data_IF_828522761416
#
_entry.id   IF_828522761416
#
_cell.length_a   1.000
_cell.length_b   1.000
_cell.length_c   1.000
_cell.angle_alpha   90.00
_cell.angle_beta   90.00
_cell.angle_gamma   90.00
#
_symmetry.space_group_name_H-M   'P 1'
#
loop_
_entity.id
_entity.type
_entity.pdbx_description
1 polymer ?
#
# COMPACT_ATOMS: atom_id res chain seq x y z
N UNK A 1 -5.32 2.66 17.85
CA UNK A 1 -5.43 1.53 17.37
C UNK A 1 -4.32 0.04 16.89
N UNK A 2 -4.46 -0.66 16.31
CA UNK A 2 -3.60 -1.91 16.55
C UNK A 2 -2.99 -1.32 15.10
N UNK A 3 -1.15 -1.20 15.57
CA UNK A 3 -0.62 -0.90 14.44
C UNK A 3 -0.46 -1.58 13.28
N UNK A 4 -0.97 -1.12 12.07
CA UNK A 4 -0.99 -2.24 10.60
C UNK A 4 -0.30 -2.78 10.83
N UNK A 5 -0.09 -4.24 10.17
CA UNK A 5 1.00 -5.29 10.51
C UNK A 5 1.51 -4.60 9.09
N UNK A 6 1.38 -4.39 7.94
CA UNK A 6 1.84 -4.03 6.84
C UNK A 6 1.01 -2.58 5.96
N UNK A 7 2.01 -2.14 5.42
CA UNK A 7 1.90 -1.14 5.24
C UNK A 7 1.91 -1.15 3.06
N UNK A 8 0.86 -1.08 2.64
CA UNK A 8 0.72 -0.76 0.90
C UNK A 8 1.11 0.79 0.66
N UNK A 9 1.76 1.04 -1.08
CA UNK A 9 2.44 1.86 -1.39
C UNK A 9 1.85 1.55 -3.10
N UNK A 10 1.01 2.50 -3.46
CA UNK A 10 0.71 2.14 -5.05
C UNK A 10 1.06 4.34 -5.77
N UNK A 11 1.71 3.99 -6.37
CA UNK A 11 2.40 5.48 -7.38
C UNK A 11 2.25 5.14 -8.91
N UNK A 12 1.97 5.52 -9.80
CA UNK A 12 1.43 5.38 -11.09
C UNK A 12 3.31 5.74 -11.54
N UNK A 13 3.53 5.40 -12.80
CA UNK A 13 4.68 5.14 -13.46
C UNK A 13 5.00 6.43 -13.91
N UNK A 14 4.20 7.36 -14.14
CA UNK A 14 4.11 8.73 -14.40
C UNK A 14 4.15 9.93 -13.54
N UNK A 15 4.37 9.52 -12.69
CA UNK A 15 4.82 10.62 -11.18
C UNK A 15 6.25 10.61 -10.97
N UNK A 16 7.00 11.40 -11.24
CA UNK A 16 8.14 11.85 -11.02
C UNK A 16 8.77 11.20 -9.77
N UNK A 17 9.81 10.16 -9.79
CA UNK A 17 10.45 10.02 -8.05
C UNK A 17 10.68 11.03 -7.48
N UNK A 18 11.37 12.10 -7.67
CA UNK A 18 11.30 13.37 -6.53
C UNK A 18 9.63 13.56 -5.93
N UNK A 19 8.45 13.17 -6.21
CA UNK A 19 7.60 13.44 -5.62
C UNK A 19 6.57 12.55 -5.46
N UNK A 20 7.19 10.94 -5.64
CA UNK A 20 6.77 9.58 -5.00
C UNK A 20 7.00 9.69 -3.64
N UNK A 21 6.64 10.80 -2.49
CA UNK A 21 6.81 10.50 -1.49
C UNK A 21 5.97 9.40 -0.81
N UNK A 22 5.88 8.28 0.11
CA UNK A 22 5.25 7.60 0.74
C UNK A 22 3.92 7.87 1.10
N UNK A 23 3.76 9.39 2.04
CA UNK A 23 2.85 10.04 2.76
C UNK A 23 1.77 10.59 1.49
N UNK A 24 1.88 10.29 0.14
CA UNK A 24 0.76 11.49 -0.33
C UNK A 24 0.18 10.03 -1.50
N UNK A 25 1.10 8.99 -0.90
CA UNK A 25 0.30 7.02 -1.84
C UNK A 25 0.31 6.27 -1.29
N UNK A 26 0.54 6.32 0.56
CA UNK A 26 -0.11 5.36 1.23
C UNK A 26 -1.25 4.82 1.37
N UNK A 27 -1.45 3.96 1.36
CA UNK A 27 -2.90 3.14 1.32
C UNK A 27 -3.22 2.52 2.77
N UNK A 28 -3.33 3.83 3.71
CA UNK A 28 -3.80 3.85 5.33
C UNK A 28 -4.99 2.82 5.47
N UNK A 29 -5.15 2.24 6.33
CA UNK A 29 -6.66 1.90 6.99
C UNK A 29 -6.62 0.38 6.23
N UNK A 30 -5.77 -0.41 5.26
CA UNK A 30 -5.89 -1.33 4.62
C UNK A 30 -6.49 -2.33 5.47
N UNK A 31 -7.80 -2.73 5.11
CA UNK A 31 -8.43 -3.71 5.67
C UNK A 31 -7.98 -5.23 5.55
N UNK A 32 -7.56 -5.71 4.51
CA UNK A 32 -7.15 -6.98 4.18
C UNK A 32 -6.18 -6.78 2.39
N UNK A 33 -4.75 -7.49 2.43
CA UNK A 33 -4.52 -7.87 1.30
C UNK A 33 -4.53 -9.06 0.94
N UNK A 34 -3.85 -9.66 -0.31
CA UNK A 34 -3.17 -10.98 -0.42
C UNK A 34 -2.45 -10.35 -1.57
N UNK A 35 -1.41 -11.17 -1.61
CA UNK A 35 -0.33 -11.80 -2.67
C UNK A 35 -0.24 -13.24 -3.03
N UNK A 36 -0.76 -13.20 -3.94
CA UNK A 36 -1.01 -14.62 -4.68
C UNK A 36 0.13 -15.00 -5.67
N UNK A 37 0.52 -16.08 -5.72
CA UNK A 37 1.56 -16.42 -6.65
C UNK A 37 1.44 -17.94 -7.36
N UNK A 38 0.86 -18.16 -8.31
CA UNK A 38 0.07 -18.92 -9.39
C UNK A 38 1.50 -19.77 -10.47
N UNK A 39 1.65 -20.86 -10.68
CA UNK A 39 2.37 -21.40 -11.68
C UNK A 39 1.25 -22.59 -12.06
N UNK A 40 1.42 -22.08 -13.58
CA UNK A 40 1.05 -22.89 -14.45
C UNK A 40 1.66 -24.54 -14.53
N UNK A 41 1.04 -25.67 -14.46
CA UNK A 41 2.13 -26.72 -13.91
C UNK A 41 1.73 -27.59 -14.84
N UNK A 42 2.88 -28.00 -15.93
CA UNK A 42 2.02 -28.53 -17.08
C UNK A 42 2.92 -30.21 -16.58
N UNK A 43 1.78 -30.88 -17.01
CA UNK A 43 1.77 -32.61 -16.89
C UNK A 43 2.49 -33.19 -17.73
N UNK A 44 3.27 -34.23 -17.36
CA UNK A 44 3.83 -35.30 -18.15
C UNK A 44 4.02 -36.51 -17.78
N UNK A 45 3.96 -37.65 -18.50
CA UNK A 45 3.99 -39.49 -18.10
C UNK A 45 5.64 -39.98 -18.12
N UNK A 46 5.93 -40.42 -16.60
CA UNK A 46 6.76 -41.01 -17.04
C UNK A 46 7.04 -42.43 -16.13
N UNK A 47 6.84 -43.43 -16.96
CA UNK A 47 6.65 -45.15 -16.56
C UNK A 47 5.86 -44.98 -15.82
N UNK A 48 4.25 -44.49 -15.97
CA UNK A 48 2.89 -44.76 -15.81
C UNK A 48 2.44 -43.73 -14.25
N UNK A 49 3.62 -43.14 -14.21
CA UNK A 49 3.22 -41.86 -12.88
C UNK A 49 3.32 -40.40 -13.69
N UNK A 50 2.31 -39.63 -13.06
CA UNK A 50 2.21 -37.91 -13.78
C UNK A 50 3.38 -37.55 -12.60
N UNK A 51 4.16 -37.18 -13.98
CA UNK A 51 5.30 -35.92 -13.10
C UNK A 51 5.09 -34.52 -13.99
N UNK A 52 5.47 -33.41 -13.06
CA UNK A 52 5.37 -32.48 -13.34
C UNK A 52 6.55 -31.10 -14.01
N UNK A 53 5.84 -30.61 -14.64
CA UNK A 53 6.73 -29.31 -14.71
C UNK A 53 6.50 -27.71 -14.56
N UNK A 54 7.19 -26.72 -14.20
CA UNK A 54 6.87 -25.38 -14.18
C UNK A 54 6.49 -24.92 -15.77
N UNK A 55 5.51 -24.10 -15.57
CA UNK A 55 5.40 -23.13 -16.96
C UNK A 55 5.51 -21.67 -16.83
N UNK A 56 3.74 -21.11 -17.19
CA UNK A 56 4.41 -19.75 -16.61
C UNK A 56 3.55 -19.09 -15.17
N UNK A 57 4.67 -18.24 -14.87
CA UNK A 57 4.02 -18.04 -13.74
C UNK A 57 3.23 -16.72 -13.50
N UNK A 58 1.98 -16.45 -12.94
CA UNK A 58 1.46 -15.22 -12.61
C UNK A 58 0.99 -14.77 -11.09
N UNK A 59 1.18 -13.59 -11.25
CA UNK A 59 1.15 -13.19 -9.41
C UNK A 59 -0.03 -12.16 -9.89
N UNK A 60 -0.97 -12.06 -8.55
CA UNK A 60 -1.88 -11.05 -8.01
C UNK A 60 -1.90 -10.18 -7.05
N UNK A 61 -2.30 -9.64 -6.96
CA UNK A 61 -2.12 -8.77 -5.36
C UNK A 61 -3.71 -7.94 -5.54
N UNK A 62 -4.34 -8.12 -4.64
CA UNK A 62 -5.66 -7.56 -3.88
C UNK A 62 -5.34 -7.16 -2.68
N UNK A 63 -6.45 -5.94 -2.53
CA UNK A 63 -6.27 -4.72 -1.88
C UNK A 63 -7.81 -4.17 -1.56
N UNK A 64 -7.97 -4.60 -0.18
CA UNK A 64 -9.30 -3.73 0.12
C UNK A 64 -8.58 -2.36 1.21
N UNK A 65 -9.25 -1.40 0.85
CA UNK A 65 -9.34 -0.52 1.99
C UNK A 65 -10.28 0.50 2.12
N UNK A 66 -10.90 1.26 3.15
CA UNK A 66 -12.02 2.25 3.09
C UNK A 66 -11.56 3.62 2.40
N UNK A 67 -12.63 3.89 1.47
CA UNK A 67 -13.30 4.77 0.43
C UNK A 67 -12.72 6.12 1.33
N UNK A 68 -12.35 6.79 1.24
CA UNK A 68 -12.26 8.33 1.46
C UNK A 68 -11.88 9.71 -0.05
N UNK A 69 -12.56 10.29 -0.16
CA UNK A 69 -12.76 11.29 -0.96
C UNK A 69 -11.09 11.77 -1.36
N UNK A 70 -10.61 12.35 -0.18
CA UNK A 70 -9.36 13.10 -0.12
C UNK A 70 -8.48 12.04 -0.33
N UNK A 71 -8.23 11.07 -0.22
CA UNK A 71 -7.04 9.94 -0.77
C UNK A 71 -6.63 9.72 -2.57
N UNK A 72 -5.65 10.68 -2.56
CA UNK A 72 -5.28 10.44 -4.00
C UNK A 72 -5.00 8.89 -4.71
N UNK A 73 -4.64 7.91 -3.90
CA UNK A 73 -4.34 6.28 -4.18
C UNK A 73 -5.62 5.92 -5.26
N UNK A 74 -6.92 6.01 -4.26
CA UNK A 74 -8.43 5.63 -5.47
C UNK A 74 -8.30 6.49 -6.22
N UNK A 75 -8.36 7.56 -6.90
CA UNK A 75 -7.84 8.23 -8.24
C UNK A 75 -7.29 7.75 -9.20
N UNK A 76 -5.98 7.47 -8.36
CA UNK A 76 -5.18 7.16 -9.23
C UNK A 76 -4.83 5.65 -10.02
N UNK A 77 -5.66 4.61 -8.45
CA UNK A 77 -5.92 3.31 -9.19
C UNK A 77 -7.27 2.99 -10.05
N UNK A 78 -7.86 3.97 -10.14
CA UNK A 78 -9.22 4.41 -10.54
C UNK A 78 -8.39 4.87 -12.33
N UNK A 79 -7.88 5.56 -12.58
CA UNK A 79 -7.75 6.16 -13.53
C UNK A 79 -6.53 4.80 -14.46
N UNK A 80 -5.20 4.48 -13.58
CA UNK A 80 -5.24 3.81 -14.25
C UNK A 80 -5.86 2.36 -14.55
N UNK A 81 -6.62 1.81 -13.75
CA UNK A 81 -6.87 0.88 -14.27
C UNK A 81 -8.13 1.17 -15.80
N UNK A 82 -8.70 2.15 -15.56
CA UNK A 82 -9.55 2.78 -16.72
C UNK A 82 -8.78 2.47 -18.16
N UNK A 83 -7.59 3.33 -18.13
CA UNK A 83 -6.41 3.60 -19.10
C UNK A 83 -5.46 2.34 -19.45
N UNK A 84 -5.52 1.22 -18.39
CA UNK A 84 -4.50 0.26 -18.65
C UNK A 84 -3.09 1.46 -18.26
N UNK A 85 -3.06 2.09 -17.49
CA UNK A 85 -1.62 2.46 -17.47
C UNK A 85 -0.88 1.70 -16.01
N UNK A 86 0.26 1.28 -16.16
CA UNK A 86 1.45 0.99 -15.19
C UNK A 86 1.43 1.58 -13.85
N UNK A 87 1.36 1.14 -12.60
CA UNK A 87 1.85 1.57 -11.39
C UNK A 87 3.12 0.74 -11.24
N UNK A 88 3.72 1.39 -10.01
CA UNK A 88 4.77 0.82 -9.26
C UNK A 88 4.38 0.66 -7.56
N UNK A 89 4.51 -0.63 -7.19
CA UNK A 89 3.63 -1.32 -5.95
C UNK A 89 4.61 -1.56 -4.84
N UNK A 90 4.91 -1.74 -3.44
CA UNK A 90 5.26 -1.73 -2.28
C UNK A 90 4.48 -2.31 -1.47
N UNK A 91 4.65 -3.75 -0.82
CA UNK A 91 4.36 -4.23 0.02
C UNK A 91 5.24 -4.36 1.19
N UNK A 92 5.13 -3.51 2.29
CA UNK A 92 6.10 -3.19 3.16
C UNK A 92 5.94 -4.11 4.23
N UNK A 93 6.33 -5.22 4.74
CA UNK A 93 6.68 -5.45 6.43
C UNK A 93 6.72 -4.45 7.33
N UNK A 94 5.55 -3.67 8.43
CA UNK A 94 5.89 -2.88 9.73
C UNK A 94 6.91 -3.40 10.38
N UNK A 95 7.03 -4.63 10.55
CA UNK A 95 8.39 -5.40 11.25
C UNK A 95 9.60 -4.86 11.13
N UNK A 96 10.39 -3.59 11.71
CA UNK A 96 11.28 -3.15 12.35
C UNK A 96 12.62 -4.15 12.00
N UNK A 97 13.36 -4.59 10.41
CA UNK A 97 14.78 -5.55 10.88
C UNK A 97 16.01 -4.52 11.23
N UNK A 98 16.72 -4.51 12.38
CA UNK A 98 17.83 -4.33 13.08
C UNK A 98 17.52 -3.32 14.15
N UNK A 99 18.02 -2.02 14.52
CA UNK A 99 18.52 -1.20 15.84
C UNK A 99 18.91 0.14 14.96
N UNK A 100 18.36 1.18 15.47
CA UNK A 100 18.53 2.27 15.44
C UNK A 100 18.38 2.69 14.14
N UNK A 101 19.39 4.00 13.57
CA UNK A 101 19.02 5.00 12.45
C UNK A 101 18.98 3.77 11.12
N UNK A 102 19.53 3.18 10.98
CA UNK A 102 19.64 2.07 9.79
C UNK A 102 18.80 1.07 9.82
N UNK A 103 17.97 0.80 10.99
CA UNK A 103 16.59 0.01 10.56
C UNK A 103 15.88 0.19 8.92
N UNK A 104 15.23 -1.12 9.11
CA UNK A 104 14.20 -1.21 7.70
C UNK A 104 13.27 -1.89 7.70
N UNK A 105 12.66 -1.71 6.87
CA UNK A 105 11.66 -2.86 6.46
C UNK A 105 12.12 -3.94 5.77
N UNK A 106 11.48 -5.38 5.77
CA UNK A 106 11.14 -6.34 4.42
C UNK A 106 10.04 -5.35 3.31
N UNK A 107 10.62 -5.67 2.09
CA UNK A 107 9.38 -5.23 1.25
C UNK A 107 10.05 -6.08 -0.06
N UNK A 108 8.13 -6.10 -0.53
CA UNK A 108 8.49 -6.60 -1.53
C UNK A 108 7.87 -5.24 -2.69
N UNK A 109 8.44 -5.60 -4.03
CA UNK A 109 8.32 -4.30 -5.22
C UNK A 109 7.83 -4.79 -6.45
N UNK A 110 6.88 -4.62 -7.23
CA UNK A 110 6.26 -4.78 -8.30
C UNK A 110 6.16 -3.65 -9.51
N UNK A 111 6.33 -4.45 -10.62
CA UNK A 111 5.21 -2.92 -11.52
C UNK A 111 3.92 -3.74 -11.69
N UNK A 112 2.69 -2.81 -11.51
CA UNK A 112 1.27 -4.23 -11.69
C UNK A 112 0.54 -3.04 -12.35
N UNK A 113 -0.28 -3.93 -13.47
CA UNK A 113 -1.20 -2.94 -13.89
C UNK A 113 -2.77 -3.54 -13.20
N UNK A 114 -3.66 -2.36 -12.87
CA UNK A 114 -5.18 -2.64 -12.21
C UNK A 114 -5.73 -3.49 -13.18
N UNK A 115 -6.60 -4.80 -12.70
CA UNK A 115 -7.47 -5.55 -13.72
C UNK A 115 -8.67 -5.37 -13.03
N UNK A 116 -8.85 -4.76 -12.08
CA UNK A 116 -9.90 -4.08 -11.62
C UNK A 116 -10.08 -3.02 -10.39
N UNK A 117 -11.16 -2.56 -10.59
CA UNK A 117 -11.62 -1.49 -9.27
C UNK A 117 -12.85 -1.45 -8.97
N UNK A 118 -13.38 -1.68 -7.33
CA UNK A 118 -14.91 -1.77 -6.88
C UNK A 118 -14.90 -0.75 -5.75
N UNK A 119 -16.39 -0.69 -5.82
CA UNK A 119 -16.66 0.43 -4.78
C UNK A 119 -18.15 -0.09 -4.31
N UNK A 120 -17.98 -0.83 -2.44
CA UNK A 120 -19.02 -1.25 -2.07
C UNK A 120 -19.69 -0.42 -1.26
N UNK A 121 -21.09 0.45 -1.44
CA UNK A 121 -21.37 1.05 -0.50
C UNK A 121 -22.33 0.14 0.36
N UNK A 122 -21.92 0.51 1.74
CA UNK A 122 -23.04 0.19 2.40
C UNK A 122 -23.26 1.59 3.91
N UNK A 123 -24.40 1.08 4.24
CA UNK A 123 -24.89 1.83 5.50
C UNK A 123 -24.05 1.77 6.65
N UNK A 124 -22.98 1.16 6.71
CA UNK A 124 -21.95 0.69 8.02
C UNK A 124 -20.45 1.53 7.46
N UNK A 125 -20.35 1.52 6.32
CA UNK A 125 -19.00 1.52 5.73
C UNK A 125 -18.69 1.11 4.43
N UNK A 126 -18.15 2.36 3.58
CA UNK A 126 -17.63 2.60 2.54
C UNK A 126 -15.89 2.01 2.15
N UNK A 127 -16.17 0.84 1.07
CA UNK A 127 -14.85 0.07 0.96
C UNK A 127 -14.34 0.41 -0.85
N UNK A 128 -13.38 0.22 -0.89
CA UNK A 128 -12.08 0.23 -2.30
C UNK A 128 -12.40 -1.25 -2.16
N UNK A 129 -12.57 -2.33 -3.41
CA UNK A 129 -11.81 -3.43 -3.35
C UNK A 129 -10.81 -3.07 -5.16
N UNK A 130 -9.60 -3.40 -5.14
CA UNK A 130 -8.88 -3.28 -6.32
C UNK A 130 -8.01 -4.50 -6.26
N UNK A 131 -7.97 -5.07 -7.80
CA UNK A 131 -7.29 -6.12 -7.84
C UNK A 131 -6.07 -5.57 -9.43
N UNK A 132 -4.69 -6.17 -8.87
CA UNK A 132 -3.61 -5.74 -9.69
C UNK A 132 -2.73 -6.95 -10.23
N UNK A 133 -2.69 -6.71 -11.72
CA UNK A 133 -1.69 -7.64 -12.67
C UNK A 133 -0.52 -8.02 -12.11
N UNK A 134 0.63 -8.37 -11.45
CA UNK A 134 2.16 -8.07 -11.85
C UNK A 134 2.83 -8.83 -12.98
N UNK A 135 3.39 -7.73 -13.40
CA UNK A 135 4.05 -7.14 -14.48
C UNK A 135 5.24 -8.06 -14.82
N UNK A 136 5.76 -9.40 -15.32
CA UNK A 136 6.83 -10.30 -15.37
C UNK A 136 7.09 -10.90 -13.88
N UNK A 137 7.18 -10.32 -12.30
CA UNK A 137 7.84 -11.06 -11.54
C UNK A 137 7.81 -9.79 -10.19
N UNK A 138 7.55 -10.37 -8.86
CA UNK A 138 8.04 -9.23 -7.93
C UNK A 138 9.28 -9.04 -7.36
N UNK A 139 9.73 -8.78 -6.81
CA UNK A 139 11.42 -8.03 -6.31
C UNK A 139 11.58 -8.26 -4.50
N UNK A 140 12.09 -8.79 -3.77
CA UNK A 140 12.04 -8.69 -2.43
C UNK A 140 13.51 -7.95 -2.17
N UNK A 141 13.41 -6.83 -1.59
CA UNK A 141 14.45 -5.86 -0.97
C UNK A 141 13.96 -5.31 0.62
N UNK A 142 14.27 -4.50 0.70
CA UNK A 142 14.53 -3.08 2.26
C UNK A 142 14.11 -2.11 1.48
N UNK A 143 12.82 -1.56 2.73
CA UNK A 143 13.06 0.00 2.57
C UNK A 143 13.45 0.51 3.45
N UNK A 144 13.88 1.66 4.00
CA UNK A 144 14.29 2.56 4.95
C UNK A 144 13.34 2.64 6.19
N UNK A 145 13.15 2.58 7.71
CA UNK A 145 12.22 3.01 8.28
C UNK A 145 11.46 3.97 8.13
N UNK A 146 10.32 3.65 7.98
CA UNK A 146 9.13 4.69 7.38
C UNK A 146 8.66 5.10 8.69
N UNK A 147 8.35 6.60 8.06
CA UNK A 147 8.09 8.01 8.54
C UNK A 147 6.75 7.39 9.86
N UNK A 148 7.44 7.39 11.26
CA UNK A 148 6.16 6.94 12.63
C UNK A 148 4.61 7.14 12.08
N UNK A 149 4.63 8.31 11.72
CA UNK A 149 3.32 8.89 10.89
C UNK A 149 2.55 7.66 10.09
N UNK A 150 3.01 7.24 9.20
CA UNK A 150 2.52 6.03 8.42
C UNK A 150 2.19 5.19 9.10
N UNK A 151 3.17 4.84 9.85
CA UNK A 151 2.98 3.18 10.88
C UNK A 151 2.78 3.33 11.93
N UNK A 152 1.96 4.91 12.82
CA UNK A 152 0.43 4.76 13.86
C UNK A 152 -0.05 6.13 13.43
N UNK A 153 -1.11 6.07 13.07
CA UNK A 153 -2.12 7.34 12.03
C UNK A 153 -2.06 8.19 13.88
N UNK A 154 -2.30 7.34 14.72
CA UNK A 154 -2.21 8.45 15.90
C UNK A 154 -1.45 9.22 16.38
N UNK A 155 -0.23 9.12 16.05
CA UNK A 155 0.94 9.66 16.13
C UNK A 155 0.88 11.47 15.22
N UNK A 156 -0.34 11.00 14.08
CA UNK A 156 -0.28 12.26 13.28
C UNK A 156 -0.28 13.48 13.51
N UNK A 157 -0.12 14.56 14.26
CA UNK A 157 -0.74 15.87 14.63
C UNK A 157 -1.26 16.05 15.84
N UNK A 158 -0.87 15.83 17.10
CA UNK A 158 -1.59 15.37 18.28
C UNK A 158 -1.67 16.66 18.38
N UNK A 159 -2.43 17.32 19.14
CA UNK A 159 -3.32 18.98 19.65
C UNK A 159 -2.51 19.25 20.75
N UNK A 160 -1.57 19.72 21.18
CA UNK A 160 -1.39 20.04 22.46
C UNK A 160 -2.28 20.70 23.19
N UNK A 161 -2.30 20.60 24.68
CA UNK A 161 -3.51 20.89 25.47
C UNK A 161 -3.10 22.53 25.55
N UNK A 162 -4.30 23.40 25.23
CA UNK A 162 -4.12 24.83 25.32
C UNK A 162 -5.27 24.99 26.16
N UNK A 163 -4.36 25.96 27.40
CA UNK A 163 -5.17 26.53 28.19
C UNK A 163 -5.99 27.65 27.90
N UNK A 164 -7.66 27.34 28.00
CA UNK A 164 -8.36 28.64 28.01
C UNK A 164 -7.86 29.82 27.75
N UNK A 165 -8.00 30.12 26.81
CA UNK A 165 -7.94 31.48 25.79
C UNK A 165 -5.75 31.56 26.19
N UNK A 166 -4.79 30.50 25.48
CA UNK A 166 -3.92 30.71 25.72
C UNK A 166 -3.30 30.95 23.63
N UNK A 167 -4.42 30.39 22.85
CA UNK A 167 -4.20 30.82 21.10
C UNK A 167 -5.68 31.26 20.72
N UNK A 168 -5.63 32.13 19.63
CA UNK A 168 -7.02 32.37 18.84
C UNK A 168 -6.73 31.85 17.33
N UNK A 169 -7.93 31.59 16.90
CA UNK A 169 -7.40 31.09 15.28
C UNK A 169 -7.30 29.71 14.70
N UNK A 170 -7.17 29.23 13.77
CA UNK A 170 -7.28 28.01 13.38
C UNK A 170 -6.39 26.97 14.11
N UNK A 171 -6.12 25.35 13.85
CA UNK A 171 -5.02 25.01 14.33
C UNK A 171 -3.78 25.35 13.28
N UNK A 172 -3.59 25.21 12.53
CA UNK A 172 -2.27 25.86 11.30
C UNK A 172 -1.95 26.70 11.27
N UNK A 173 -2.35 27.58 12.40
CA UNK A 173 -1.81 29.16 12.66
C UNK A 173 -1.48 29.45 14.24
N UNK A 174 -1.87 28.03 15.50
CA UNK A 174 -2.03 28.16 16.17
C UNK A 174 -0.28 28.02 16.80
N UNK A 175 0.60 29.20 16.85
CA UNK A 175 2.12 29.03 17.66
C UNK A 175 2.43 28.36 18.82
N UNK A 176 0.85 27.80 19.57
CA UNK A 176 0.91 26.75 20.72
C UNK A 176 0.77 25.63 20.37
N UNK A 177 0.77 25.29 19.13
CA UNK A 177 0.69 23.88 18.26
C UNK A 177 2.23 23.27 17.69
N UNK A 178 2.64 24.19 17.64
CA UNK A 178 4.33 23.79 17.06
C UNK A 178 5.02 22.77 18.02
N UNK A 179 5.05 21.86 18.15
CA UNK A 179 5.78 20.33 18.66
C UNK A 179 7.69 20.74 17.99
#
# INVERSE_FOLDING_TARGET
MAVDKWTLLGIPTSVPTAQATAENYVMTGTSEFSHEIENELRESIKGNRKDWSGGVVEETISVTFPYDPTFTADRDFKDACKYGRQMRFWIIDNTLVGTGETAKHNSTFAYVIPESRSLSVDDESDTIEVSLKVKLNSADGEEPKLPDEILDPSLAGQVAYETIGAATGDLENATTQEV
#
